data_IF_587369458503
#
_entry.id   IF_587369458503
#
_cell.length_a   1.000
_cell.length_b   1.000
_cell.length_c   1.000
_cell.angle_alpha   90.00
_cell.angle_beta   90.00
_cell.angle_gamma   90.00
#
_symmetry.space_group_name_H-M   'P 1'
#
loop_
_entity.id
_entity.type
_entity.pdbx_description
1 polymer ?
#
# COMPACT_ATOMS: atom_id res chain seq x y z
N UNK A 1 -3.27 11.58 -13.74
CA UNK A 1 -3.90 11.03 -14.58
C UNK A 1 -2.73 10.73 -15.93
N UNK A 2 -2.37 9.46 -15.98
CA UNK A 2 -1.27 8.72 -16.94
C UNK A 2 -1.27 7.10 -16.42
N UNK A 3 -2.53 6.55 -17.54
CA UNK A 3 -1.96 4.96 -17.34
C UNK A 3 -0.32 4.92 -17.63
N UNK A 4 0.54 4.07 -16.71
CA UNK A 4 1.94 3.75 -16.87
C UNK A 4 2.09 3.15 -18.15
N UNK A 5 2.52 4.07 -19.52
CA UNK A 5 2.60 3.28 -20.64
C UNK A 5 3.03 1.90 -20.71
N UNK A 6 1.96 1.24 -21.37
CA UNK A 6 2.48 -0.55 -21.38
C UNK A 6 3.51 -0.85 -22.57
N UNK A 7 3.97 0.16 -23.08
CA UNK A 7 4.92 -0.25 -24.35
C UNK A 7 6.21 -0.28 -23.70
N UNK A 8 6.55 -0.76 -22.84
CA UNK A 8 7.90 -1.56 -22.08
C UNK A 8 7.93 -2.89 -21.62
N UNK A 9 6.64 -3.43 -21.54
CA UNK A 9 6.80 -4.99 -21.51
C UNK A 9 6.40 -5.82 -22.63
N UNK A 10 6.20 -5.64 -23.49
CA UNK A 10 5.39 -6.30 -24.64
C UNK A 10 6.87 -6.82 -25.33
N UNK A 11 8.15 -6.92 -25.14
CA UNK A 11 9.56 -7.46 -25.80
C UNK A 11 9.82 -8.77 -25.32
N UNK A 12 9.56 -9.11 -23.99
CA UNK A 12 9.92 -10.67 -23.57
C UNK A 12 8.73 -11.54 -23.37
N UNK A 13 7.89 -11.88 -24.26
CA UNK A 13 7.21 -12.95 -24.92
C UNK A 13 6.83 -13.79 -24.33
N UNK A 14 5.53 -13.58 -23.12
CA UNK A 14 5.12 -14.52 -22.41
C UNK A 14 4.01 -14.01 -22.04
N UNK A 15 2.99 -14.76 -22.09
CA UNK A 15 1.85 -15.15 -22.32
C UNK A 15 0.42 -14.25 -23.10
N UNK A 16 0.13 -15.15 -24.32
CA UNK A 16 -1.04 -14.73 -24.61
C UNK A 16 -2.50 -14.93 -24.12
N UNK A 17 -3.16 -13.95 -24.85
CA UNK A 17 -4.72 -13.67 -24.00
C UNK A 17 -5.47 -14.77 -24.33
N UNK A 18 -6.14 -14.66 -22.71
CA UNK A 18 -7.91 -15.11 -22.41
C UNK A 18 -8.23 -14.25 -21.57
N UNK A 19 -9.05 -13.14 -22.33
CA UNK A 19 -10.54 -12.90 -21.56
C UNK A 19 -10.29 -12.98 -20.31
N UNK A 20 -10.08 -11.95 -19.19
CA UNK A 20 -10.10 -12.30 -17.99
C UNK A 20 -10.04 -11.08 -17.60
N UNK A 21 -11.67 -10.25 -16.86
CA UNK A 21 -11.98 -8.77 -16.18
C UNK A 21 -10.19 -8.11 -15.73
N UNK A 22 -10.16 -7.01 -16.61
CA UNK A 22 -9.15 -6.37 -16.42
C UNK A 22 -9.56 -5.47 -15.03
N UNK A 23 -9.53 -6.65 -14.05
CA UNK A 23 -9.88 -5.93 -12.39
C UNK A 23 -7.87 -4.93 -12.23
N UNK A 24 -8.19 -3.74 -12.31
CA UNK A 24 -6.91 -3.51 -12.17
C UNK A 24 -6.12 -3.86 -11.09
N UNK A 25 -4.99 -4.84 -11.21
CA UNK A 25 -4.64 -5.25 -10.05
C UNK A 25 -3.69 -4.24 -9.46
N UNK A 26 -3.87 -3.27 -8.83
CA UNK A 26 -3.55 -2.10 -7.99
C UNK A 26 -3.64 -2.62 -6.62
N UNK A 27 -2.63 -3.61 -6.39
CA UNK A 27 -1.71 -4.03 -5.10
C UNK A 27 -2.73 -4.11 -3.96
N UNK A 28 -3.78 -4.91 -4.17
CA UNK A 28 -4.63 -5.20 -2.83
C UNK A 28 -3.56 -6.50 -1.44
N UNK A 29 -2.35 -5.71 -1.73
CA UNK A 29 -1.17 -6.46 -0.92
C UNK A 29 -0.45 -5.40 0.11
N UNK A 30 -0.92 -5.09 1.06
CA UNK A 30 -0.51 -4.31 2.21
C UNK A 30 -1.27 -3.31 2.95
N UNK A 31 -1.71 -3.14 3.74
CA UNK A 31 -2.78 -2.01 3.59
C UNK A 31 -2.15 -1.25 4.88
N UNK A 32 -1.47 -1.64 5.73
CA UNK A 32 -0.69 -1.19 7.00
C UNK A 32 0.24 -0.09 6.57
N UNK A 33 0.87 -0.66 5.87
CA UNK A 33 2.32 0.53 5.26
C UNK A 33 1.56 1.31 4.12
N UNK A 34 0.53 1.31 3.67
CA UNK A 34 -0.31 2.42 2.79
C UNK A 34 -1.17 3.23 3.81
N UNK A 35 -1.33 3.31 4.57
CA UNK A 35 -2.18 3.72 5.78
C UNK A 35 -1.07 4.68 5.98
N UNK A 36 0.45 4.03 6.33
CA UNK A 36 1.73 4.57 7.50
C UNK A 36 2.18 5.65 6.47
N UNK A 37 2.29 5.29 4.80
CA UNK A 37 2.61 6.41 4.31
C UNK A 37 2.17 7.69 3.54
N UNK A 38 0.54 7.34 3.93
CA UNK A 38 -0.62 8.11 3.48
C UNK A 38 -0.74 9.37 5.07
N UNK A 39 -0.47 9.11 5.72
CA UNK A 39 -0.75 9.54 7.33
C UNK A 39 1.07 10.59 7.69
N UNK A 40 1.49 10.63 6.84
CA UNK A 40 3.17 11.36 6.99
C UNK A 40 4.10 10.19 7.80
N UNK A 41 4.27 8.80 7.22
CA UNK A 41 4.95 8.31 8.11
C UNK A 41 4.83 8.20 9.90
N UNK A 42 3.42 8.24 10.31
CA UNK A 42 3.26 8.33 11.74
C UNK A 42 3.49 6.47 12.06
N UNK A 43 4.05 6.75 13.35
CA UNK A 43 4.53 4.93 14.52
C UNK A 43 3.65 4.41 14.26
N UNK A 44 3.57 2.72 13.40
CA UNK A 44 2.41 2.09 13.56
C UNK A 44 1.81 2.16 15.22
N UNK A 45 2.47 1.67 16.18
CA UNK A 45 1.83 1.70 17.71
C UNK A 45 0.68 3.02 17.64
N UNK A 46 1.18 4.28 17.08
CA UNK A 46 0.18 5.50 16.73
C UNK A 46 -1.29 5.23 15.61
N UNK A 47 -0.52 4.45 14.67
CA UNK A 47 -1.83 4.33 13.70
C UNK A 47 -2.61 3.05 14.66
N UNK A 48 -2.22 2.02 15.17
CA UNK A 48 -3.30 1.19 16.06
C UNK A 48 -4.10 1.88 16.96
N UNK A 49 -3.63 2.86 17.68
CA UNK A 49 -4.61 3.60 18.99
C UNK A 49 -5.20 4.43 18.40
N UNK A 50 -5.17 4.77 17.52
CA UNK A 50 -6.15 6.11 16.24
C UNK A 50 -6.63 5.15 15.45
N UNK A 51 -6.73 3.64 15.27
CA UNK A 51 -7.81 2.62 14.60
C UNK A 51 -8.86 2.53 16.05
N UNK A 52 -8.15 2.10 17.43
CA UNK A 52 -8.84 1.67 18.28
C UNK A 52 -9.81 3.15 19.08
N UNK A 53 -9.11 4.06 18.61
CA UNK A 53 -10.01 5.16 19.54
C UNK A 53 -10.80 5.46 18.14
N UNK A 54 -11.01 5.02 16.85
CA UNK A 54 -12.01 5.67 15.68
C UNK A 54 -11.73 6.94 15.34
N UNK A 55 -10.21 8.39 15.60
CA UNK A 55 -9.83 9.24 15.37
C UNK A 55 -9.67 9.15 13.26
N UNK A 56 -9.79 8.18 12.59
CA UNK A 56 -9.48 8.76 11.65
C UNK A 56 -10.41 8.08 10.88
N UNK A 57 -11.81 8.64 10.38
CA UNK A 57 -12.49 8.40 9.47
C UNK A 57 -12.02 7.15 8.31
N UNK A 58 -12.44 6.60 7.74
CA UNK A 58 -12.02 5.43 6.47
C UNK A 58 -10.88 4.81 6.27
N UNK A 59 -9.94 4.67 8.09
CA UNK A 59 -9.00 3.90 8.04
C UNK A 59 -9.56 2.37 7.88
N UNK A 60 -9.42 1.34 7.78
CA UNK A 60 -9.73 -0.13 7.77
C UNK A 60 -9.62 -0.30 8.86
N UNK A 61 -10.10 -1.82 9.25
CA UNK A 61 -9.49 -2.65 10.35
C UNK A 61 -8.72 -3.55 10.22
N UNK A 62 -7.64 -3.02 10.33
CA UNK A 62 -6.46 -3.68 9.91
C UNK A 62 -5.29 -3.24 10.71
N UNK A 63 -4.86 -4.68 11.43
CA UNK A 63 -3.61 -4.50 12.35
C UNK A 63 -2.30 -4.50 12.18
N UNK A 64 -1.84 -3.15 12.57
CA UNK A 64 -0.41 -2.91 12.44
C UNK A 64 1.05 -3.67 13.21
N UNK A 65 1.45 -4.16 12.97
CA UNK A 65 3.03 -4.61 13.40
C UNK A 65 3.66 -3.07 14.13
N UNK A 66 3.79 -3.44 15.14
CA UNK A 66 4.40 -2.61 16.08
C UNK A 66 5.82 -2.87 15.65
N UNK A 67 6.79 -3.77 15.83
CA UNK A 67 7.87 -4.11 15.93
C UNK A 67 8.66 -4.00 14.86
N UNK A 68 8.19 -3.60 13.50
CA UNK A 68 8.50 -2.85 12.08
C UNK A 68 8.91 -1.84 12.08
N UNK A 69 10.16 -0.85 11.99
CA UNK A 69 9.70 0.48 11.28
C UNK A 69 10.38 0.56 9.99
N UNK A 70 9.27 1.43 9.58
CA UNK A 70 10.28 1.76 7.74
C UNK A 70 11.75 2.36 8.07
N UNK A 71 12.21 2.01 6.57
CA UNK A 71 13.70 2.35 6.41
C UNK A 71 14.10 4.05 6.19
N UNK A 72 12.99 4.56 5.75
CA UNK A 72 13.03 6.09 5.86
C UNK A 72 12.68 6.81 6.91
N UNK A 73 11.71 6.42 8.36
CA UNK A 73 11.68 6.27 9.51
C UNK A 73 12.82 6.09 10.14
N UNK A 74 13.66 5.51 10.14
CA UNK A 74 15.25 4.78 10.75
C UNK A 74 16.54 5.87 10.08
N UNK A 75 16.07 6.09 8.90
CA UNK A 75 17.20 7.02 8.76
C UNK A 75 16.78 8.51 8.76
N UNK A 76 15.29 8.57 9.27
CA UNK A 76 15.20 10.51 9.50
C UNK A 76 15.64 11.00 11.08
N UNK A 77 15.68 10.25 11.76
CA UNK A 77 16.14 9.99 13.22
C UNK A 77 17.39 10.87 13.64
#
# INVERSE_FOLDING_TARGET
>A
MACVDTRVLIQLGLVETANQDVKCLSAISETSWLWHRRLGHMHMEHLNDSLSKELVKGLPKIKFEKDKVCDACQMSK
#
